data_IF_368628148625
#
_entry.id   IF_368628148625
#
_cell.length_a   1.000
_cell.length_b   1.000
_cell.length_c   1.000
_cell.angle_alpha   90.00
_cell.angle_beta   90.00
_cell.angle_gamma   90.00
#
_symmetry.space_group_name_H-M   'P 1'
#
loop_
_entity.id
_entity.type
_entity.pdbx_description
1 polymer ?
#
# COMPACT_ATOMS: atom_id res chain seq x y z
N UNK A 1 -0.41 -7.95 -13.80
CA UNK A 1 -1.63 -7.69 -12.50
C UNK A 1 -2.25 -6.28 -12.48
N UNK A 2 -3.82 -6.69 -11.75
CA UNK A 2 -5.10 -5.03 -11.75
C UNK A 2 -4.67 -5.16 -10.45
N UNK A 3 -5.17 -3.92 -10.47
CA UNK A 3 -5.42 -3.12 -9.04
C UNK A 3 -4.11 -3.53 -7.82
N UNK A 4 -2.69 -3.27 -8.41
CA UNK A 4 -2.00 -3.46 -7.78
C UNK A 4 -1.53 -2.03 -7.54
N UNK A 5 -0.28 -2.12 -6.26
CA UNK A 5 0.00 -0.25 -5.84
C UNK A 5 1.48 -0.51 -6.62
N UNK A 6 2.18 0.90 -6.68
CA UNK A 6 3.70 0.76 -7.60
C UNK A 6 4.06 2.21 -6.39
N UNK A 7 5.54 1.66 -6.14
CA UNK A 7 6.16 3.03 -5.31
C UNK A 7 7.50 2.82 -5.43
N UNK A 8 8.25 4.07 -5.30
CA UNK A 8 9.71 4.05 -5.84
C UNK A 8 10.13 4.32 -3.76
N UNK A 9 10.87 3.34 -3.55
CA UNK A 9 11.69 3.86 -2.64
C UNK A 9 12.88 4.79 -2.40
N UNK A 10 13.24 4.74 -1.32
CA UNK A 10 14.71 5.87 -1.37
C UNK A 10 15.52 5.54 -1.88
N UNK A 11 16.00 4.15 -1.92
CA UNK A 11 17.61 3.73 -2.66
C UNK A 11 17.01 4.04 -4.21
N UNK A 12 16.09 4.57 -4.82
CA UNK A 12 15.38 4.22 -6.04
C UNK A 12 15.28 3.41 -6.36
N UNK A 13 14.73 2.16 -5.88
CA UNK A 13 14.26 0.75 -6.09
C UNK A 13 12.93 0.59 -6.76
N UNK A 14 12.50 0.39 -7.59
CA UNK A 14 10.76 0.51 -8.34
C UNK A 14 9.95 -0.85 -7.29
N UNK A 15 8.90 -0.44 -6.92
CA UNK A 15 8.00 -1.95 -6.31
C UNK A 15 7.45 -2.11 -7.15
N UNK A 16 6.48 -2.97 -6.87
CA UNK A 16 5.05 -3.29 -7.02
C UNK A 16 4.39 -4.78 -5.96
N UNK A 17 3.87 -4.14 -5.44
CA UNK A 17 2.74 -4.61 -4.20
C UNK A 17 1.47 -4.97 -4.91
N UNK A 18 0.91 -5.92 -4.79
CA UNK A 18 -0.04 -6.92 -3.99
C UNK A 18 -1.12 -6.96 -6.12
N UNK A 19 -2.11 -6.97 -5.46
CA UNK A 19 -3.14 -6.76 -6.85
C UNK A 19 -3.36 -7.73 -7.25
N UNK A 20 -4.24 -8.42 -8.02
CA UNK A 20 -5.01 -9.22 -9.35
C UNK A 20 -3.96 -9.67 -9.85
N UNK A 21 -3.20 -11.14 -9.98
CA UNK A 21 -2.11 -12.23 -11.05
C UNK A 21 -3.83 -13.25 -11.16
N UNK A 22 -3.15 -13.46 -12.56
CA UNK A 22 -3.60 -14.85 -13.34
C UNK A 22 -4.19 -16.06 -12.21
N UNK A 23 -3.25 -15.96 -11.29
CA UNK A 23 -2.90 -17.17 -10.38
C UNK A 23 -4.07 -17.11 -9.21
N UNK A 24 -3.84 -15.81 -8.99
CA UNK A 24 -4.46 -15.30 -7.31
C UNK A 24 -5.48 -13.96 -7.84
N UNK A 25 -6.66 -14.22 -7.54
CA UNK A 25 -7.59 -12.96 -6.98
C UNK A 25 -7.46 -11.77 -6.17
N UNK A 26 -6.39 -12.39 -5.44
CA UNK A 26 -5.41 -10.96 -4.01
C UNK A 26 -4.34 -11.72 -4.30
N UNK A 27 -3.27 -11.10 -4.33
CA UNK A 27 -1.82 -11.06 -4.35
C UNK A 27 -1.18 -10.25 -2.75
N UNK A 28 -0.60 -10.69 -2.12
CA UNK A 28 0.58 -9.91 -1.07
C UNK A 28 1.87 -9.98 -1.13
N UNK A 29 2.38 -10.47 -2.37
CA UNK A 29 3.39 -10.52 -2.69
C UNK A 29 4.08 -9.15 -3.49
N UNK A 30 5.20 -8.98 -2.89
CA UNK A 30 6.20 -7.36 -3.21
C UNK A 30 7.30 -7.85 -3.97
N UNK A 31 7.38 -7.25 -5.35
CA UNK A 31 8.44 -7.23 -6.43
C UNK A 31 9.33 -6.44 -6.36
N UNK A 32 11.16 -6.41 -6.70
CA UNK A 32 11.78 -5.30 -6.66
C UNK A 32 12.39 -5.12 -7.79
N UNK A 33 12.85 -3.59 -8.57
CA UNK A 33 13.42 -3.42 -9.54
C UNK A 33 14.35 -2.17 -8.85
N UNK A 34 15.82 -2.83 -8.86
CA UNK A 34 17.02 -2.20 -8.92
C UNK A 34 17.39 -1.23 -10.25
N UNK A 35 16.74 -1.78 -11.22
CA UNK A 35 17.16 -1.10 -12.73
C UNK A 35 16.48 -0.65 -13.39
N UNK A 36 15.64 0.15 -12.62
CA UNK A 36 13.96 0.82 -13.23
C UNK A 36 13.51 -0.15 -14.27
N UNK A 37 13.30 -1.21 -13.68
CA UNK A 37 12.16 -1.98 -13.90
C UNK A 37 12.58 -3.35 -15.09
N UNK A 38 13.69 -3.12 -15.32
CA UNK A 38 14.27 -4.37 -16.55
C UNK A 38 14.34 -5.75 -15.99
N UNK A 39 14.49 -5.94 -14.38
CA UNK A 39 14.88 -6.73 -13.98
C UNK A 39 14.34 -6.74 -12.98
N UNK A 40 13.04 -8.00 -12.01
CA UNK A 40 12.35 -7.79 -11.11
C UNK A 40 12.82 -8.93 -10.17
N UNK A 41 13.27 -8.94 -9.13
CA UNK A 41 13.18 -10.34 -7.96
C UNK A 41 12.09 -10.09 -6.56
N UNK A 42 11.61 -10.92 -6.06
CA UNK A 42 10.48 -11.08 -5.00
C UNK A 42 11.36 -10.95 -4.20
N UNK A 43 10.66 -9.82 -3.63
CA UNK A 43 11.30 -9.18 -2.44
C UNK A 43 10.80 -9.35 -0.95
N UNK A 44 9.70 -9.91 -0.88
CA UNK A 44 8.61 -10.67 0.11
C UNK A 44 7.64 -11.00 -0.34
N UNK A 45 7.68 -12.86 -0.11
CA UNK A 45 6.80 -13.51 -0.48
C UNK A 45 5.56 -13.07 0.35
N UNK A 46 5.68 -12.88 1.62
CA UNK A 46 4.60 -13.15 2.89
C UNK A 46 5.21 -11.90 3.85
N UNK A 47 4.53 -10.44 3.57
CA UNK A 47 4.81 -9.59 4.49
C UNK A 47 3.95 -8.88 5.46
N UNK A 48 3.16 -10.20 5.93
CA UNK A 48 2.24 -9.95 7.01
C UNK A 48 1.33 -9.81 6.89
N UNK A 49 0.47 -9.03 5.84
CA UNK A 49 -0.56 -8.70 5.36
C UNK A 49 -1.26 -9.72 4.52
N UNK A 50 -2.78 -9.95 4.85
CA UNK A 50 -3.65 -10.91 3.68
C UNK A 50 -3.38 -10.28 2.00
N UNK A 51 -3.85 -10.80 1.21
CA UNK A 51 -3.23 -10.52 -0.47
C UNK A 51 -4.75 -9.55 -0.47
N UNK A 52 -4.52 -7.92 -1.20
CA UNK A 52 -5.32 -6.98 -1.59
C UNK A 52 -5.18 -6.28 -2.69
N UNK A 53 -6.34 -5.84 -3.42
CA UNK A 53 -6.31 -5.22 -4.77
C UNK A 53 -6.97 -3.51 -4.47
N UNK A 54 -6.58 -2.47 -5.24
CA UNK A 54 -7.37 -1.26 -4.98
C UNK A 54 -6.64 -0.73 -3.75
N UNK A 55 -5.67 -1.05 -3.41
CA UNK A 55 -4.72 -0.50 -2.40
C UNK A 55 -4.02 0.66 -2.79
N UNK A 56 -3.53 1.63 -1.90
CA UNK A 56 -2.12 2.54 -2.63
C UNK A 56 -0.92 2.33 -1.81
N UNK A 57 0.01 2.59 -2.59
CA UNK A 57 1.68 2.48 -2.38
C UNK A 57 2.05 4.12 -2.19
N UNK A 58 2.58 4.37 -0.83
CA UNK A 58 3.39 5.76 -1.32
C UNK A 58 4.72 5.87 -0.55
N UNK A 59 5.66 6.94 -1.42
CA UNK A 59 6.79 6.58 -0.37
C UNK A 59 6.95 8.52 0.21
N UNK A 60 7.31 7.91 1.57
CA UNK A 60 7.35 8.95 2.38
C UNK A 60 8.73 9.13 3.05
N UNK A 61 9.89 10.09 2.88
CA UNK A 61 11.07 9.99 3.50
C UNK A 61 12.08 8.99 3.38
N UNK A 62 12.16 7.95 4.43
CA UNK A 62 13.23 6.44 3.81
C UNK A 62 11.72 5.64 3.82
N UNK A 63 10.50 5.77 3.88
CA UNK A 63 9.73 4.49 4.12
C UNK A 63 8.56 4.41 2.78
N UNK A 64 8.57 3.19 2.54
CA UNK A 64 7.32 3.60 1.51
C UNK A 64 6.36 2.36 2.62
N UNK A 65 4.69 3.46 2.21
CA UNK A 65 3.46 2.55 2.88
C UNK A 65 2.48 1.89 2.14
N UNK A 66 2.11 0.89 2.91
CA UNK A 66 0.34 0.27 2.21
C UNK A 66 -0.45 0.89 3.05
N UNK A 67 -1.29 1.65 2.09
CA UNK A 67 -2.76 1.94 2.83
C UNK A 67 -4.09 1.13 2.32
N UNK A 68 -4.84 0.60 2.90
CA UNK A 68 -6.12 0.12 2.65
C UNK A 68 -6.18 -0.83 1.84
N UNK A 69 -7.38 -0.75 0.56
CA UNK A 69 -7.76 -1.84 -0.42
C UNK A 69 -8.75 -2.51 0.01
N UNK A 70 -9.18 -3.72 -1.12
CA UNK A 70 -9.61 -4.83 -0.97
C UNK A 70 -9.09 -6.05 -0.73
N UNK A 71 -8.99 -7.12 0.37
CA UNK A 71 -8.32 -7.60 0.86
C UNK A 71 -9.27 -9.20 0.87
N UNK A 72 -8.71 -10.74 0.92
CA UNK A 72 -10.07 -11.49 1.01
C UNK A 72 -10.92 -11.19 2.03
N UNK A 73 -10.66 -10.67 3.33
CA UNK A 73 -11.50 -10.78 4.35
C UNK A 73 -12.48 -8.94 3.78
N UNK A 74 -12.35 -8.56 2.87
CA UNK A 74 -13.15 -7.28 2.45
C UNK A 74 -11.92 -5.93 2.63
N UNK A 75 -13.17 -4.85 2.55
CA UNK A 75 -12.35 -3.08 2.68
C UNK A 75 -11.18 -3.36 3.66
N UNK A 76 -9.89 -3.02 3.52
CA UNK A 76 -8.92 -2.79 4.37
C UNK A 76 -8.42 -1.02 5.03
N UNK A 77 -8.57 -1.60 6.52
CA UNK A 77 -7.79 0.08 6.56
C UNK A 77 -6.82 0.12 7.86
N UNK A 78 -5.83 -1.14 7.31
CA UNK A 78 -4.43 -1.02 7.83
C UNK A 78 -3.76 -0.24 6.90
N UNK A 79 -2.82 0.37 7.68
CA UNK A 79 -1.49 1.11 7.08
C UNK A 79 -0.12 -0.10 7.86
N UNK A 80 0.86 -0.32 6.82
CA UNK A 80 1.84 -1.00 6.75
C UNK A 80 3.12 0.37 5.85
N UNK A 81 4.65 -0.04 6.66
CA UNK A 81 5.69 0.54 6.38
C UNK A 81 6.60 -0.26 6.62
N UNK A 82 7.84 -0.15 5.13
CA UNK A 82 9.28 -0.81 4.87
C UNK A 82 10.28 0.33 5.09
N UNK A 83 11.28 0.26 5.87
CA UNK A 83 12.09 1.06 5.58
C UNK A 83 13.49 0.71 4.83
N UNK A 84 13.31 -0.96 4.32
CA UNK A 84 14.12 -1.38 3.91
C UNK A 84 13.97 -1.33 2.33
N UNK A 85 12.97 -0.89 1.90
CA UNK A 85 13.01 -1.02 0.52
C UNK A 85 11.58 -2.22 -0.47
N UNK A 86 11.05 -2.78 0.52
CA UNK A 86 10.18 -3.71 0.91
C UNK A 86 10.67 -5.40 0.97
N UNK A 87 11.13 -5.12 2.08
CA UNK A 87 11.92 -6.49 2.26
C UNK A 87 11.26 -6.84 3.47
N UNK A 88 11.06 -5.89 4.95
CA UNK A 88 10.15 -6.14 5.61
C UNK A 88 9.20 -5.02 5.94
N UNK A 89 7.74 -5.40 6.63
CA UNK A 89 7.11 -4.77 6.69
C UNK A 89 6.39 -4.72 8.07
N UNK A 90 6.71 -3.41 8.73
CA UNK A 90 5.71 -3.20 10.56
C UNK A 90 4.40 -2.58 9.68
N UNK A 91 3.62 -3.52 10.67
CA UNK A 91 2.09 -2.71 10.54
C UNK A 91 1.92 -1.13 11.69
N UNK A 92 1.98 -0.20 11.10
CA UNK A 92 1.58 0.86 11.52
C UNK A 92 0.46 1.38 12.27
N UNK A 93 -0.62 0.81 11.89
CA UNK A 93 -1.74 0.45 12.34
C UNK A 93 -2.34 -0.55 12.06
N UNK A 94 -3.35 -1.23 12.72
CA UNK A 94 -4.52 -2.02 12.35
C UNK A 94 -5.82 -1.52 12.15
N UNK A 95 -6.53 -0.51 12.22
CA UNK A 95 -7.55 0.02 12.06
C UNK A 95 -7.18 2.14 12.07
N UNK A 96 -7.20 2.33 10.96
CA UNK A 96 -7.27 3.88 10.71
C UNK A 96 -8.10 4.61 10.96
N UNK A 97 -8.36 6.08 11.45
CA UNK A 97 -9.42 6.38 11.65
C UNK A 97 -10.26 6.75 10.71
N UNK A 98 -9.40 6.75 9.46
CA UNK A 98 -10.65 6.63 8.46
C UNK A 98 -11.60 5.74 7.57
N UNK A 99 -11.39 4.04 8.36
CA UNK A 99 -11.98 3.17 8.00
C UNK A 99 -12.14 2.16 6.82
N UNK A 100 -12.32 1.02 6.77
CA UNK A 100 -12.25 0.62 5.72
C UNK A 100 -12.51 0.81 4.22
N UNK A 101 -11.47 0.92 3.39
CA UNK A 101 -11.99 1.60 1.79
C UNK A 101 -11.01 1.07 1.09
N UNK A 102 -11.15 1.24 -0.29
CA UNK A 102 -10.46 0.92 -1.22
C UNK A 102 -10.52 1.46 -2.47
N UNK A 103 -9.81 1.78 -3.86
CA UNK A 103 -10.01 2.34 -5.00
C UNK A 103 -10.05 4.24 -4.46
N UNK A 104 -9.36 4.55 -3.47
CA UNK A 104 -8.70 5.78 -2.58
C UNK A 104 -7.72 6.38 -3.91
N UNK A 105 -7.57 8.09 -3.57
CA UNK A 105 -6.52 8.22 -3.70
C UNK A 105 -5.63 8.39 -2.64
N UNK A 106 -4.29 8.22 -2.58
CA UNK A 106 -2.80 8.43 -2.17
C UNK A 106 -2.03 9.30 -1.85
N UNK A 107 -1.15 9.96 -1.85
CA UNK A 107 -0.11 10.68 -1.79
C UNK A 107 0.55 11.34 -0.44
N UNK A 108 2.32 11.18 -1.04
CA UNK A 108 3.04 11.80 -0.07
C UNK A 108 3.14 13.18 -0.38
N UNK A 109 3.27 14.40 0.89
CA UNK A 109 3.15 15.66 0.81
C UNK A 109 3.21 16.69 1.85
N UNK A 110 4.64 17.20 1.42
CA UNK A 110 5.38 17.90 2.83
C UNK A 110 5.28 17.17 4.41
N UNK A 111 5.82 16.19 3.70
CA UNK A 111 6.07 15.76 4.55
C UNK A 111 4.71 14.53 5.28
N UNK A 112 3.91 14.43 5.18
CA UNK A 112 2.80 14.14 5.88
C UNK A 112 1.89 13.14 4.66
N UNK A 113 1.41 11.54 5.08
CA UNK A 113 0.51 11.18 4.08
C UNK A 113 -0.47 11.60 4.06
N UNK A 114 -1.35 11.19 2.98
CA UNK A 114 -2.42 11.51 2.70
C UNK A 114 -3.81 10.71 2.24
N UNK A 115 -4.57 10.42 2.76
CA UNK A 115 -5.40 9.76 2.20
C UNK A 115 -7.13 10.40 1.75
N UNK A 116 -7.48 10.17 0.31
CA UNK A 116 -8.30 10.94 -0.10
C UNK A 116 -9.81 10.28 -0.70
N UNK A 117 -10.50 10.13 -0.01
CA UNK A 117 -12.04 9.61 -0.80
C UNK A 117 -12.04 7.83 -0.81
N UNK A 118 -12.74 7.50 -1.91
CA UNK A 118 -12.33 5.62 -2.18
C UNK A 118 -14.17 5.69 -1.93
N UNK A 119 -14.20 3.94 -1.91
CA UNK A 119 -15.27 3.33 -1.62
C UNK A 119 -15.05 2.34 -0.66
N UNK A 120 -15.93 2.32 0.53
CA UNK A 120 -15.94 1.47 1.68
C UNK A 120 -17.08 0.25 1.86
N UNK A 121 -17.13 0.03 0.62
CA UNK A 121 -18.34 -0.70 0.56
C UNK A 121 -19.71 -0.62 0.11
N UNK A 122 -20.22 0.22 1.02
CA UNK A 122 -21.72 1.08 0.67
C UNK A 122 -21.84 2.00 0.05
N UNK A 123 -20.65 3.68 -0.03
CA UNK A 123 -20.27 4.84 -0.41
C UNK A 123 -19.42 4.96 -0.69
N UNK A 124 -19.62 6.39 -2.11
CA UNK A 124 -18.21 6.57 -2.60
C UNK A 124 -18.01 8.04 -1.21
N UNK A 125 -16.73 7.70 -0.58
CA UNK A 125 -16.60 8.82 0.51
C UNK A 125 -15.62 10.14 -0.32
N UNK A 126 -15.91 11.21 0.26
CA UNK A 126 -15.20 12.69 0.01
C UNK A 126 -14.55 13.00 0.95
N UNK A 127 -14.44 12.44 2.32
CA UNK A 127 -13.20 12.99 3.22
C UNK A 127 -11.79 12.96 2.68
N UNK A 128 -10.86 13.41 3.33
CA UNK A 128 -9.40 13.54 3.77
C UNK A 128 -8.82 13.38 4.63
N UNK A 129 -7.69 12.65 4.76
CA UNK A 129 -6.88 12.25 6.17
C UNK A 129 -5.50 11.94 5.52
N UNK A 130 -4.70 12.93 6.61
CA UNK A 130 -3.28 13.10 6.95
C UNK A 130 -2.59 12.28 7.89
N UNK A 131 -1.32 12.15 7.74
CA UNK A 131 -1.01 11.39 8.77
C UNK A 131 0.32 11.56 8.64
N UNK A 132 1.65 11.90 9.61
CA UNK A 132 3.46 11.91 9.54
C UNK A 132 4.00 10.62 9.25
N UNK A 133 3.32 9.40 9.90
CA UNK A 133 3.72 8.50 10.60
C UNK A 133 3.00 6.84 10.32
N UNK A 134 1.61 7.30 9.38
CA UNK A 134 0.74 6.32 8.95
C UNK A 134 0.27 5.08 10.24
N UNK A 135 0.53 5.82 11.46
CA UNK A 135 -0.25 5.23 13.05
C UNK A 135 -1.26 5.62 13.30
N UNK A 136 -1.47 7.19 13.48
CA UNK A 136 -1.98 8.50 13.59
C UNK A 136 -2.64 8.91 12.61
N UNK A 137 -3.86 9.26 12.06
CA UNK A 137 -4.54 9.88 10.51
C UNK A 137 -5.61 10.75 11.69
#
# INVERSE_FOLDING_TARGET
RDGHAVAVAADGAALVIGGATADALTAHDVWRSADGGATWTLATATPGWAGRTHHEAVALGDAVFVLGGFGEFGYCDDCWASRDGGGTWERRTAAAAWGPRAMHAACGFRGALYVAGGYDGRECRGDVWASVDGARW
#
